data_IF_143289461241
#
_entry.id   IF_143289461241
#
_cell.length_a   1.000
_cell.length_b   1.000
_cell.length_c   1.000
_cell.angle_alpha   90.00
_cell.angle_beta   90.00
_cell.angle_gamma   90.00
#
_symmetry.space_group_name_H-M   'P 1'
#
loop_
_entity.id
_entity.type
_entity.pdbx_description
1 polymer ?
#
# COMPACT_ATOMS: atom_id res chain seq x y z
N UNK A 1 52.93 8.91 12.77
CA UNK A 1 53.07 7.68 12.43
C UNK A 1 51.75 7.37 12.05
N UNK A 2 51.42 7.19 10.45
CA UNK A 2 52.15 6.08 9.74
C UNK A 2 51.29 4.57 10.30
N UNK A 3 50.02 4.07 10.35
CA UNK A 3 50.19 2.46 9.68
C UNK A 3 49.02 2.46 8.47
N UNK A 4 49.16 2.23 7.64
CA UNK A 4 48.34 1.80 6.46
C UNK A 4 48.66 -0.30 6.41
N UNK A 5 47.74 -0.78 6.21
CA UNK A 5 48.06 -2.37 5.47
C UNK A 5 46.08 -2.42 5.39
N UNK A 6 45.53 -2.84 4.05
CA UNK A 6 46.25 -3.00 2.79
C UNK A 6 46.27 -4.77 3.21
N UNK A 7 45.17 -5.56 3.29
CA UNK A 7 45.39 -7.08 2.19
C UNK A 7 43.89 -7.13 1.39
N UNK A 8 44.20 -7.29 0.26
CA UNK A 8 43.29 -7.90 -1.16
C UNK A 8 42.78 -9.16 -1.03
N UNK A 9 41.75 -9.73 -1.40
CA UNK A 9 42.07 -11.16 -1.62
C UNK A 9 40.93 -11.29 -3.42
N UNK A 10 41.61 -10.95 -4.09
CA UNK A 10 40.63 -11.71 -5.38
C UNK A 10 40.91 -12.76 -5.27
N UNK A 11 39.46 -14.02 -5.61
CA UNK A 11 39.33 -15.04 -6.06
C UNK A 11 38.27 -14.85 -7.75
N UNK A 12 39.02 -15.41 -8.61
CA UNK A 12 38.33 -15.29 -9.62
C UNK A 12 38.27 -17.10 -10.10
N UNK A 13 37.11 -17.49 -10.44
CA UNK A 13 37.21 -18.92 -10.88
C UNK A 13 36.36 -18.82 -12.08
N UNK A 14 36.28 -19.88 -13.24
CA UNK A 14 35.86 -19.89 -14.42
C UNK A 14 34.90 -21.22 -14.69
N UNK A 15 34.34 -21.22 -15.18
CA UNK A 15 33.64 -21.77 -16.56
C UNK A 15 33.10 -23.26 -16.69
N UNK A 16 32.56 -24.03 -17.17
CA UNK A 16 32.08 -25.22 -17.14
C UNK A 16 30.09 -25.33 -17.28
N UNK A 17 29.47 -25.75 -18.60
CA UNK A 17 29.38 -26.34 -19.91
C UNK A 17 28.09 -26.69 -19.66
N UNK A 18 27.68 -26.71 -20.84
CA UNK A 18 26.30 -27.06 -21.23
C UNK A 18 26.17 -28.77 -21.04
N UNK A 19 25.15 -29.87 -20.93
CA UNK A 19 24.94 -30.50 -21.64
C UNK A 19 23.59 -30.64 -22.26
N UNK A 20 22.84 -30.80 -23.34
CA UNK A 20 21.40 -30.77 -24.14
C UNK A 20 21.36 -32.29 -24.66
N UNK A 21 20.30 -32.66 -23.42
CA UNK A 21 19.66 -34.13 -24.59
C UNK A 21 18.28 -33.63 -25.26
N UNK A 22 18.64 -33.91 -26.72
CA UNK A 22 17.28 -34.08 -27.69
C UNK A 22 17.19 -35.37 -27.52
N UNK A 23 15.83 -35.96 -28.02
CA UNK A 23 15.70 -37.65 -28.52
C UNK A 23 14.86 -37.71 -29.41
N UNK A 24 14.47 -36.78 -30.72
CA UNK A 24 13.48 -36.98 -31.82
C UNK A 24 13.30 -38.29 -32.36
N UNK A 25 12.14 -39.08 -32.16
CA UNK A 25 11.48 -40.12 -32.55
C UNK A 25 10.44 -40.23 -33.09
N UNK A 26 9.93 -40.40 -34.54
CA UNK A 26 8.23 -40.35 -35.43
C UNK A 26 7.97 -41.47 -35.15
N UNK A 27 6.18 -40.92 -35.42
CA UNK A 27 5.24 -41.45 -36.38
C UNK A 27 4.87 -42.90 -36.77
N UNK A 28 3.71 -43.53 -36.72
CA UNK A 28 2.65 -42.74 -37.64
C UNK A 28 1.38 -43.05 -38.12
N UNK A 29 0.99 -42.08 -38.53
CA UNK A 29 -0.90 -42.05 -38.62
C UNK A 29 -1.35 -43.53 -39.21
N UNK A 30 -2.90 -43.36 -39.05
CA UNK A 30 -3.62 -43.50 -40.00
C UNK A 30 -5.06 -42.60 -39.86
N UNK A 31 -5.07 -42.50 -41.10
CA UNK A 31 -6.70 -41.10 -41.66
C UNK A 31 -7.58 -42.15 -41.68
N UNK A 32 -9.35 -40.86 -41.22
CA UNK A 32 -9.80 -40.40 -41.62
C UNK A 32 -11.23 -40.44 -41.09
N UNK A 33 -11.68 -38.92 -40.80
CA UNK A 33 -13.14 -38.79 -41.40
C UNK A 33 -13.39 -37.10 -41.28
N UNK A 34 -13.80 -37.00 -42.39
CA UNK A 34 -14.70 -35.28 -42.28
C UNK A 34 -16.32 -35.38 -42.68
N UNK A 35 -16.13 -34.26 -41.64
CA UNK A 35 -17.62 -34.04 -41.65
C UNK A 35 -17.77 -32.41 -41.05
N UNK A 36 -18.02 -31.05 -42.39
CA UNK A 36 -18.43 -29.83 -41.77
C UNK A 36 -19.76 -29.75 -40.81
N UNK A 37 -19.92 -28.62 -40.69
CA UNK A 37 -21.02 -27.95 -39.93
C UNK A 37 -20.92 -26.88 -38.78
N UNK A 38 -21.45 -25.87 -39.07
CA UNK A 38 -20.84 -24.80 -38.76
C UNK A 38 -20.55 -23.68 -37.48
N UNK A 39 -19.92 -22.69 -36.95
CA UNK A 39 -19.52 -21.49 -36.86
C UNK A 39 -21.03 -21.45 -35.42
N UNK A 40 -20.15 -21.26 -34.14
CA UNK A 40 -20.32 -19.79 -33.38
C UNK A 40 -19.24 -20.17 -32.00
N UNK A 41 -18.76 -18.74 -32.52
CA UNK A 41 -17.29 -18.70 -31.30
C UNK A 41 -17.95 -17.93 -30.88
N UNK A 42 -18.61 -18.29 -29.29
CA UNK A 42 -18.38 -17.37 -28.26
C UNK A 42 -17.50 -17.43 -27.67
N UNK A 43 -16.32 -16.64 -27.68
CA UNK A 43 -15.64 -15.84 -27.06
C UNK A 43 -16.00 -14.86 -25.85
N UNK A 44 -16.13 -15.05 -24.63
CA UNK A 44 -16.60 -14.11 -24.17
C UNK A 44 -15.90 -13.05 -24.31
N UNK A 45 -16.01 -11.69 -24.82
CA UNK A 45 -15.47 -10.62 -25.10
C UNK A 45 -16.41 -9.67 -23.67
N UNK A 46 -15.54 -9.10 -23.32
CA UNK A 46 -15.67 -7.79 -22.23
C UNK A 46 -17.04 -7.70 -21.83
N UNK A 47 -16.70 -7.65 -20.45
CA UNK A 47 -17.54 -6.59 -19.65
C UNK A 47 -16.27 -5.50 -18.54
N UNK A 48 -15.40 -5.28 -19.40
CA UNK A 48 -14.11 -3.96 -18.68
C UNK A 48 -14.66 -3.07 -18.42
N UNK A 49 -16.01 -2.84 -17.69
CA UNK A 49 -16.66 -1.85 -17.45
C UNK A 49 -15.52 -0.77 -16.58
N UNK A 50 -14.94 -0.50 -17.86
CA UNK A 50 -13.78 1.00 -17.35
C UNK A 50 -14.94 1.76 -16.69
N UNK A 51 -15.64 2.31 -15.47
CA UNK A 51 -16.01 2.77 -14.71
C UNK A 51 -15.39 4.36 -14.87
N UNK A 52 -15.36 5.39 -15.89
CA UNK A 52 -14.96 6.34 -15.97
C UNK A 52 -15.13 7.02 -14.54
N UNK A 53 -14.12 8.05 -13.90
CA UNK A 53 -14.55 8.61 -12.94
C UNK A 53 -15.61 8.97 -12.68
N UNK A 54 -16.71 8.22 -11.99
CA UNK A 54 -17.80 8.33 -11.17
C UNK A 54 -17.23 9.55 -9.93
N UNK A 55 -17.52 10.80 -9.26
CA UNK A 55 -17.42 10.89 -8.57
C UNK A 55 -17.81 10.25 -7.02
N UNK A 56 -16.87 9.74 -6.78
CA UNK A 56 -16.63 8.52 -5.68
C UNK A 56 -17.19 9.57 -4.28
N UNK A 57 -18.84 9.22 -4.54
CA UNK A 57 -19.36 10.23 -3.29
C UNK A 57 -18.67 9.01 -2.19
N UNK A 58 -18.61 9.97 -0.86
CA UNK A 58 -17.73 9.05 0.28
C UNK A 58 -18.82 8.56 0.49
N UNK A 59 -18.42 6.82 1.18
CA UNK A 59 -19.77 6.12 2.06
C UNK A 59 -20.23 6.89 2.76
N UNK A 60 -21.05 6.52 3.68
CA UNK A 60 -21.47 7.06 4.83
C UNK A 60 -20.43 6.56 6.03
N UNK A 61 -19.96 7.68 7.11
CA UNK A 61 -18.90 7.24 8.28
C UNK A 61 -19.82 5.84 9.03
N UNK A 62 -18.44 5.03 8.99
CA UNK A 62 -18.85 3.73 9.80
C UNK A 62 -19.92 3.88 11.31
N UNK A 63 -18.97 4.48 12.25
CA UNK A 63 -19.08 5.10 13.37
C UNK A 63 -19.27 6.89 13.28
N UNK A 64 -20.71 7.50 14.26
CA UNK A 64 -20.56 9.01 14.20
C UNK A 64 -19.06 9.49 15.13
N UNK A 65 -19.05 10.65 15.01
CA UNK A 65 -17.94 11.42 15.58
C UNK A 65 -18.65 11.87 17.01
N UNK A 66 -18.00 12.08 18.03
CA UNK A 66 -16.39 11.90 17.75
C UNK A 66 -15.46 10.46 17.80
N UNK A 67 -16.66 9.15 17.54
CA UNK A 67 -15.62 8.15 17.94
C UNK A 67 -15.00 7.38 16.74
N UNK A 68 -13.44 7.13 16.70
CA UNK A 68 -12.47 7.55 15.57
C UNK A 68 -12.35 5.56 15.24
N UNK A 69 -12.62 4.50 16.31
CA UNK A 69 -11.91 3.75 16.22
C UNK A 69 -13.16 2.80 16.20
N UNK A 70 -13.23 1.51 15.10
CA UNK A 70 -13.91 0.44 14.83
C UNK A 70 -13.23 -0.75 15.19
N UNK A 71 -13.54 -1.59 16.50
CA UNK A 71 -13.30 -2.80 16.88
C UNK A 71 -13.43 -3.73 16.15
N UNK A 72 -12.54 -4.87 16.79
CA UNK A 72 -13.11 -6.46 16.07
C UNK A 72 -14.33 -6.84 16.54
N UNK A 73 -14.72 -6.23 17.72
CA UNK A 73 -16.06 -6.54 18.77
C UNK A 73 -17.11 -5.89 17.82
N UNK A 74 -17.46 -4.73 16.83
CA UNK A 74 -18.28 -4.59 16.35
C UNK A 74 -19.03 -4.86 15.44
N UNK A 75 -20.27 -4.97 15.01
CA UNK A 75 -21.08 -5.69 14.10
C UNK A 75 -20.18 -5.76 12.81
N UNK A 76 -20.38 -6.99 11.95
CA UNK A 76 -19.77 -7.34 10.41
C UNK A 76 -19.71 -6.18 9.72
N UNK A 77 -20.85 -5.39 9.66
CA UNK A 77 -21.65 -4.24 8.92
C UNK A 77 -21.06 -2.92 8.96
N UNK A 78 -20.53 -2.67 10.49
CA UNK A 78 -19.86 -1.50 10.90
C UNK A 78 -18.41 -2.26 10.52
N UNK A 79 -17.83 -3.45 10.39
CA UNK A 79 -16.20 -3.25 10.18
C UNK A 79 -16.20 -3.51 8.44
N UNK A 80 -17.58 -3.80 7.69
CA UNK A 80 -17.38 -3.74 5.97
C UNK A 80 -17.79 -2.12 5.91
N UNK A 81 -18.14 -1.34 6.60
CA UNK A 81 -18.44 -0.32 6.32
C UNK A 81 -17.07 0.42 6.67
N UNK A 82 -16.35 0.23 7.17
CA UNK A 82 -15.07 0.69 7.93
C UNK A 82 -14.04 0.72 6.58
N UNK A 83 -13.56 -0.66 5.96
CA UNK A 83 -13.52 -1.17 5.07
C UNK A 83 -13.48 -0.15 3.81
N UNK A 84 -15.02 -0.30 3.79
CA UNK A 84 -15.30 0.29 1.91
C UNK A 84 -14.99 2.08 2.11
N UNK A 85 -14.95 2.66 3.35
CA UNK A 85 -14.60 3.98 3.55
C UNK A 85 -13.66 4.46 3.54
N UNK A 86 -12.41 3.46 4.47
CA UNK A 86 -10.96 4.20 3.92
C UNK A 86 -10.67 3.47 2.93
N UNK A 87 -11.22 2.90 1.69
CA UNK A 87 -11.04 3.14 0.24
C UNK A 87 -11.18 4.29 0.14
N UNK A 88 -12.34 4.49 0.36
CA UNK A 88 -13.17 5.94 -0.33
C UNK A 88 -11.80 7.07 0.33
N UNK A 89 -11.53 7.55 1.21
CA UNK A 89 -10.21 8.10 2.12
C UNK A 89 -9.21 8.56 1.22
N UNK A 90 -9.03 7.22 0.44
CA UNK A 90 -8.11 6.93 -0.16
C UNK A 90 -8.20 7.48 -1.70
N UNK A 91 -9.09 7.07 -2.03
CA UNK A 91 -9.53 7.14 -3.34
C UNK A 91 -9.63 8.76 -4.06
N UNK A 92 -8.38 8.77 -5.30
CA UNK A 92 -8.49 10.40 -5.83
C UNK A 92 -10.38 10.54 -6.62
N UNK A 93 -10.41 12.20 -5.97
CA UNK A 93 -11.15 12.93 -6.86
C UNK A 93 -10.87 14.05 -7.75
N UNK A 94 -12.11 13.96 -8.53
CA UNK A 94 -11.92 15.22 -9.98
C UNK A 94 -11.24 16.49 -9.81
N UNK A 95 -11.31 16.95 -8.23
CA UNK A 95 -11.54 18.31 -7.53
C UNK A 95 -9.73 18.00 -7.13
N UNK A 96 -8.99 16.86 -6.37
CA UNK A 96 -7.96 16.52 -6.20
C UNK A 96 -6.60 17.07 -7.09
N UNK A 97 -5.62 17.99 -6.44
CA UNK A 97 -4.27 18.06 -7.21
C UNK A 97 -3.90 17.34 -7.53
N UNK A 98 -3.21 17.16 -8.37
CA UNK A 98 -2.07 15.44 -8.74
C UNK A 98 -1.46 15.23 -8.10
N UNK A 99 -0.67 14.09 -8.03
CA UNK A 99 -0.39 13.03 -6.91
C UNK A 99 1.65 14.06 -6.90
N UNK A 100 1.98 14.53 -6.47
CA UNK A 100 3.51 14.41 -5.92
C UNK A 100 4.35 13.60 -5.20
N UNK A 101 4.37 12.05 -6.36
CA UNK A 101 5.47 11.21 -5.45
C UNK A 101 7.50 12.15 -5.43
N UNK A 102 7.51 12.73 -6.12
CA UNK A 102 8.74 13.23 -5.75
C UNK A 102 8.48 13.95 -3.85
N UNK A 103 7.66 14.77 -4.06
CA UNK A 103 7.75 15.32 -2.39
C UNK A 103 6.98 14.40 -1.56
N UNK A 104 6.14 13.17 -1.95
CA UNK A 104 5.70 12.43 -0.56
C UNK A 104 6.92 11.61 -0.65
N UNK A 105 8.27 11.16 -1.46
CA UNK A 105 9.25 10.57 -1.05
C UNK A 105 9.90 11.29 -0.81
N UNK A 106 10.22 12.52 -0.70
CA UNK A 106 11.25 13.66 0.17
C UNK A 106 10.16 13.30 1.59
N UNK A 107 9.08 13.59 2.18
CA UNK A 107 7.91 13.84 3.03
C UNK A 107 8.18 12.24 3.72
N UNK A 108 8.36 10.90 3.22
CA UNK A 108 8.69 9.83 3.69
C UNK A 108 10.05 9.98 4.03
N UNK A 109 10.63 10.00 3.46
CA UNK A 109 12.71 10.05 4.33
C UNK A 109 13.15 11.23 5.74
N UNK A 110 11.87 12.37 5.67
CA UNK A 110 11.63 13.12 6.77
C UNK A 110 11.01 12.61 8.29
N UNK A 111 9.91 11.84 7.90
CA UNK A 111 9.45 11.31 8.49
C UNK A 111 9.60 9.72 9.28
N UNK A 112 10.84 9.14 8.45
CA UNK A 112 11.64 8.20 8.97
C UNK A 112 12.01 8.19 10.61
N UNK A 113 13.04 8.83 10.71
CA UNK A 113 13.65 9.08 11.81
C UNK A 113 12.56 9.56 13.25
N UNK A 114 11.28 10.32 12.90
CA UNK A 114 10.27 10.86 13.38
C UNK A 114 9.71 9.53 14.09
N UNK A 115 9.07 8.89 13.04
CA UNK A 115 8.31 7.56 13.28
C UNK A 115 9.12 6.78 14.58
N UNK A 116 10.23 6.38 13.83
CA UNK A 116 11.54 5.35 14.80
C UNK A 116 11.56 6.25 16.01
N UNK A 117 11.61 7.50 16.53
CA UNK A 117 11.51 8.24 17.88
C UNK A 117 9.79 8.00 18.35
N UNK A 118 8.86 7.91 17.92
CA UNK A 118 7.72 7.47 18.47
C UNK A 118 7.25 6.21 18.54
N UNK A 119 8.03 5.22 17.81
CA UNK A 119 7.87 3.52 17.87
C UNK A 119 7.86 3.11 19.13
N UNK A 120 6.62 2.46 20.08
CA UNK A 120 6.74 2.07 21.10
C UNK A 120 6.76 0.47 21.54
N UNK A 121 7.09 -0.16 19.97
CA UNK A 121 6.89 -1.26 20.48
C UNK A 121 8.12 -2.31 20.46
N UNK A 122 8.12 -3.37 20.65
CA UNK A 122 9.58 -4.54 20.71
C UNK A 122 10.13 -4.46 19.89
N UNK A 123 9.36 -4.61 18.61
CA UNK A 123 9.96 -4.82 17.37
C UNK A 123 10.59 -3.81 16.22
N UNK A 124 11.24 -2.53 16.51
CA UNK A 124 11.44 -1.04 16.20
C UNK A 124 12.15 -1.44 14.93
N UNK A 125 13.52 -2.14 15.21
CA UNK A 125 14.39 -2.16 14.15
C UNK A 125 13.30 -2.81 12.58
N UNK A 126 12.48 -3.69 12.79
CA UNK A 126 12.02 -4.36 11.76
C UNK A 126 10.80 -3.70 10.89
N UNK A 127 9.91 -3.09 11.85
CA UNK A 127 8.73 -2.34 11.23
C UNK A 127 8.69 -0.94 11.34
N UNK A 128 9.87 -0.05 11.48
CA UNK A 128 10.04 1.55 11.13
C UNK A 128 10.44 1.66 10.21
N UNK A 129 9.24 1.72 9.03
CA UNK A 129 9.32 2.03 7.75
C UNK A 129 8.21 3.41 7.73
N UNK A 130 8.73 4.35 6.28
CA UNK A 130 7.66 5.17 5.85
C UNK A 130 7.45 4.55 4.21
N UNK A 131 6.11 4.22 3.79
CA UNK A 131 6.28 3.75 2.67
C UNK A 131 5.03 4.78 2.19
N UNK A 132 5.73 5.00 0.63
CA UNK A 132 4.89 6.19 -0.12
C UNK A 132 3.80 4.63 -1.20
N UNK A 133 2.92 5.16 -0.93
CA UNK A 133 1.39 4.19 -1.76
C UNK A 133 0.84 4.97 -2.87
N UNK A 134 0.14 4.27 -3.97
CA UNK A 134 -0.60 5.02 -4.90
C UNK A 134 0.50 6.18 -5.29
N UNK A 135 1.25 6.48 -5.88
CA UNK A 135 2.21 7.71 -6.26
C UNK A 135 2.23 8.68 -5.62
N UNK A 136 2.54 8.59 -3.99
CA UNK A 136 2.25 9.64 -3.32
C UNK A 136 1.19 10.26 -3.04
N UNK A 137 -0.12 9.30 -3.09
CA UNK A 137 -1.65 9.78 -2.67
C UNK A 137 -1.36 8.86 -1.45
N UNK A 138 -0.76 8.33 -0.87
CA UNK A 138 -0.87 7.64 0.82
C UNK A 138 0.83 7.88 1.03
N UNK A 139 0.64 8.08 2.61
CA UNK A 139 1.81 7.76 2.98
C UNK A 139 1.52 6.77 4.69
N UNK A 140 2.48 5.85 4.15
CA UNK A 140 2.45 4.68 5.24
C UNK A 140 3.24 4.81 6.94
N UNK A 141 3.13 4.75 7.36
CA UNK A 141 3.81 4.96 8.76
C UNK A 141 3.42 3.56 9.33
N UNK A 142 4.48 2.45 9.52
CA UNK A 142 4.55 1.52 9.86
C UNK A 142 5.32 1.16 10.93
N UNK A 143 4.72 0.91 12.02
CA UNK A 143 5.01 0.77 13.60
C UNK A 143 4.88 -0.28 13.60
N UNK A 144 6.15 -0.44 14.99
CA UNK A 144 5.89 -2.09 15.52
C UNK A 144 4.93 -1.94 16.82
N UNK A 145 4.94 -0.45 17.38
CA UNK A 145 3.43 -0.49 17.94
C UNK A 145 3.25 1.39 18.57
N UNK A 146 2.17 1.58 18.92
CA UNK A 146 1.93 3.25 19.30
C UNK A 146 0.66 3.83 18.27
N UNK A 147 0.51 3.25 17.41
CA UNK A 147 -0.75 3.62 16.88
C UNK A 147 -1.95 4.10 17.13
N UNK A 148 -1.98 5.58 17.36
CA UNK A 148 -3.29 5.54 17.84
C UNK A 148 -4.09 6.85 16.87
N UNK A 149 -5.34 7.52 17.22
CA UNK A 149 -6.19 8.27 16.49
C UNK A 149 -5.46 9.83 16.48
N UNK A 150 -4.07 9.82 16.98
CA UNK A 150 -3.47 11.07 16.90
C UNK A 150 -2.12 10.81 16.43
N UNK A 151 -1.92 10.06 16.36
CA UNK A 151 -0.47 9.59 15.85
C UNK A 151 -0.11 10.04 14.36
N UNK A 152 -0.78 9.88 13.36
CA UNK A 152 -0.74 10.45 12.28
C UNK A 152 -0.78 12.30 12.43
N UNK A 153 -1.47 12.73 12.74
CA UNK A 153 -1.27 13.96 13.00
C UNK A 153 0.02 14.35 13.73
N UNK A 154 0.19 13.98 14.85
CA UNK A 154 1.37 13.73 15.93
C UNK A 154 2.79 13.88 15.03
N UNK A 155 2.95 12.83 14.00
CA UNK A 155 3.76 12.97 13.22
C UNK A 155 4.18 13.56 12.43
N UNK A 156 2.95 13.92 11.64
CA UNK A 156 2.97 14.64 10.44
C UNK A 156 3.07 16.61 11.18
N UNK A 157 2.26 16.71 11.50
CA UNK A 157 2.02 18.27 11.96
C UNK A 157 2.63 18.86 13.54
N UNK A 158 2.68 17.70 14.29
CA UNK A 158 3.46 18.45 15.48
C UNK A 158 5.06 18.43 15.50
N UNK A 159 5.45 17.03 14.80
CA UNK A 159 7.02 16.39 15.07
C UNK A 159 7.48 17.13 13.18
N UNK A 160 6.76 16.78 12.53
CA UNK A 160 7.47 17.26 11.34
C UNK A 160 7.05 18.71 10.89
N UNK A 161 6.04 19.36 11.72
CA UNK A 161 6.02 20.79 11.00
C UNK A 161 4.75 20.87 9.67
N UNK A 162 4.67 20.11 9.16
CA UNK A 162 3.90 20.19 8.05
C UNK A 162 2.36 20.39 8.01
N UNK A 163 1.62 21.04 8.09
CA UNK A 163 -0.04 21.29 7.98
C UNK A 163 -0.42 20.33 6.99
N UNK A 164 -1.26 19.58 7.54
CA UNK A 164 -1.90 18.76 6.48
C UNK A 164 -2.88 19.04 5.02
N UNK A 165 -2.83 20.76 5.04
CA UNK A 165 -3.30 21.40 3.62
C UNK A 165 -2.24 20.96 2.47
N UNK A 166 -0.78 21.33 3.34
CA UNK A 166 -0.05 21.10 2.32
C UNK A 166 0.63 19.80 1.47
N UNK A 167 0.02 18.89 2.87
CA UNK A 167 -0.58 17.49 2.39
C UNK A 167 -1.12 17.25 0.65
N UNK A 168 -2.74 17.52 1.43
CA UNK A 168 -3.38 17.89 0.42
C UNK A 168 -2.94 18.51 -1.13
N UNK A 169 -2.52 19.89 -0.81
CA UNK A 169 -2.38 20.62 -1.95
C UNK A 169 -0.90 19.90 -2.86
N UNK A 170 -0.35 18.88 -2.25
CA UNK A 170 0.80 18.33 -2.98
C UNK A 170 0.32 16.26 -3.00
N UNK A 171 -1.30 17.17 -3.19
CA UNK A 171 -1.81 15.12 -3.70
C UNK A 171 -2.10 13.89 -2.27
N UNK A 172 -1.37 14.56 -1.71
CA UNK A 172 -1.08 13.43 -0.38
C UNK A 172 -2.79 13.27 -0.30
N UNK A 173 -3.45 12.48 -0.07
CA UNK A 173 -4.87 12.36 0.46
C UNK A 173 -4.91 11.57 1.85
N UNK A 174 -4.13 10.75 2.44
CA UNK A 174 -4.30 9.69 3.15
C UNK A 174 -3.13 10.14 4.00
N UNK A 175 -2.70 9.87 5.59
CA UNK A 175 -1.63 9.27 5.93
C UNK A 175 -1.74 7.82 7.00
N UNK A 176 -1.53 7.22 6.81
CA UNK A 176 -2.24 5.89 7.61
C UNK A 176 -1.14 5.25 8.70
N UNK A 177 -1.31 5.29 9.89
CA UNK A 177 -0.63 4.41 10.76
C UNK A 177 -0.84 3.21 10.72
N UNK A 178 -0.36 2.24 11.13
CA UNK A 178 -0.07 1.24 11.07
C UNK A 178 0.77 0.18 12.14
N UNK A 179 0.11 -0.32 12.85
CA UNK A 179 0.84 -1.34 13.84
C UNK A 179 0.45 -2.51 13.90
N UNK A 180 0.98 -3.42 14.85
CA UNK A 180 0.25 -5.35 14.84
C UNK A 180 -0.80 -5.07 15.46
N UNK A 181 -1.52 -4.05 15.77
CA UNK A 181 -2.98 -3.95 16.60
C UNK A 181 -4.54 -3.20 15.54
N UNK A 182 -3.36 -2.15 15.35
CA UNK A 182 -4.48 -0.70 15.09
C UNK A 182 -3.68 -0.53 13.85
N UNK A 183 -4.97 0.31 12.68
CA UNK A 183 -4.91 0.67 11.48
C UNK A 183 -5.55 1.83 11.78
N UNK A 184 -4.76 3.46 11.36
CA UNK A 184 -5.26 4.53 11.53
C UNK A 184 -5.26 5.23 10.30
N UNK A 185 -6.50 5.93 9.81
CA UNK A 185 -5.59 7.10 8.85
C UNK A 185 -6.71 8.12 9.17
N UNK A 186 -5.67 9.02 8.99
CA UNK A 186 -5.99 10.57 8.67
C UNK A 186 -6.56 10.96 7.23
N UNK A 187 -7.54 11.55 7.10
CA UNK A 187 -7.94 12.34 5.91
C UNK A 187 -7.02 13.77 5.75
N UNK A 188 -6.55 13.99 4.42
CA UNK A 188 -5.75 15.55 4.40
C UNK A 188 -6.67 16.28 4.21
N UNK A 189 -7.75 15.82 3.99
CA UNK A 189 -9.04 16.60 3.12
C UNK A 189 -9.86 17.41 3.95
N UNK A 190 -9.90 16.33 5.13
CA UNK A 190 -10.95 16.76 6.29
C UNK A 190 -10.20 16.44 7.58
N UNK A 191 -9.09 17.73 8.01
CA UNK A 191 -8.44 17.31 9.32
C UNK A 191 -9.13 16.49 10.63
N UNK A 192 -10.47 16.98 10.62
CA UNK A 192 -11.01 15.76 11.44
C UNK A 192 -11.71 14.53 11.42
N UNK A 193 -11.33 14.55 10.15
CA UNK A 193 -11.72 13.02 9.56
C UNK A 193 -10.56 11.67 9.50
N UNK A 194 -10.39 11.08 11.43
CA UNK A 194 -9.79 10.52 11.73
C UNK A 194 -10.45 8.70 11.49
N UNK A 195 -10.26 7.67 10.57
CA UNK A 195 -11.07 6.46 11.21
C UNK A 195 -9.97 5.36 11.00
N UNK A 196 -9.76 4.01 12.59
CA UNK A 196 -9.04 3.47 13.03
C UNK A 196 -9.96 2.20 12.83
N UNK A 197 -8.97 1.11 12.95
CA UNK A 197 -9.95 -0.58 12.71
C UNK A 197 -8.32 -0.89 13.40
N UNK A 198 -9.16 -1.87 14.20
CA UNK A 198 -7.95 -3.13 14.68
C UNK A 198 -7.63 -3.96 13.25
N UNK A 199 -6.04 -4.16 13.57
CA UNK A 199 -5.49 -4.60 12.68
C UNK A 199 -6.14 -6.63 11.96
N UNK A 200 -6.66 -7.21 10.92
CA UNK A 200 -6.90 -8.49 11.14
C UNK A 200 -6.03 -9.19 11.57
N UNK A 201 -6.31 -10.19 12.73
CA UNK A 201 -5.09 -10.84 13.35
C UNK A 201 -5.30 -12.05 12.08
N UNK A 202 -3.97 -11.95 11.53
CA UNK A 202 -3.34 -13.30 10.95
C UNK A 202 -3.47 -14.24 12.33
N UNK A 203 -4.16 -14.98 12.65
CA UNK A 203 -3.59 -16.15 13.52
C UNK A 203 -3.04 -17.22 12.45
#
# INVERSE_FOLDING_TARGET
MRWLCSVGLVILLASGGCDKKDDAGAAPAPAASVSAAPVASTAPEDAGEEAGPKPLVMPERPIPRPQTTVGSGMPIEVQQKAIAYMVAMRAPRIDDPAADEAYATDLAAKLKPIILAMDSGADKAKMNRVEVIAKGRQIDLLMAGGCDDKTPMRAVVTRAGIPLAILASRGVLVVRCNDARIQCLQSTRDPEDVLCTTAPRHK
#
